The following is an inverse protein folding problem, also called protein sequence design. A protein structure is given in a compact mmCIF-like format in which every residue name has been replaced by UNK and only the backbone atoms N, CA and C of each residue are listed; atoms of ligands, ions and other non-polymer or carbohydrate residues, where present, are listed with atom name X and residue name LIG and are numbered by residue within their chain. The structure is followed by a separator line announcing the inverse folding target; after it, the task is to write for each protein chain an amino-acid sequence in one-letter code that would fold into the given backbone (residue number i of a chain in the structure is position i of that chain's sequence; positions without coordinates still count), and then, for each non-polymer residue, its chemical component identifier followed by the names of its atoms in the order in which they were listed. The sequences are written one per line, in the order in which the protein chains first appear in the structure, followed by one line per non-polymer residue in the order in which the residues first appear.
data_IF_812550437768
#
_entry.id   IF_812550437768
#
_cell.length_a   1.000
_cell.length_b   1.000
_cell.length_c   1.000
_cell.angle_alpha   90.00
_cell.angle_beta   90.00
_cell.angle_gamma   90.00
#
_symmetry.space_group_name_H-M   'P 1'
#
loop_
_entity.id
_entity.type
_entity.pdbx_description
1 polymer ?
#
# COMPACT_ATOMS: atom_id res chain seq x y z
N UNK A 1 -3.59 -6.71 -14.33
CA UNK A 1 -4.72 -6.57 -13.57
C UNK A 1 -4.77 -6.17 -12.50
N UNK A 2 -4.08 -5.15 -11.01
CA UNK A 2 -4.04 -4.65 -9.97
C UNK A 2 -4.15 -3.62 -10.27
N UNK A 3 -4.61 -2.37 -10.04
CA UNK A 3 -4.56 -1.15 -9.69
C UNK A 3 -3.80 -0.52 -11.53
N UNK A 4 -3.37 -1.36 -12.73
CA UNK A 4 -3.02 -1.11 -13.81
C UNK A 4 -3.88 -0.59 -14.90
N UNK A 5 -2.88 0.21 -15.65
CA UNK A 5 -3.63 0.64 -16.75
C UNK A 5 -3.50 0.07 -17.63
N UNK A 6 -3.54 -1.25 -18.02
CA UNK A 6 -3.43 -2.48 -18.88
C UNK A 6 -5.29 -3.08 -18.68
N UNK A 7 -5.77 -3.13 -18.09
CA UNK A 7 -7.67 -3.44 -18.08
C UNK A 7 -8.00 -2.65 -18.86
N UNK A 8 -7.98 -1.31 -19.06
CA UNK A 8 -8.31 -0.20 -20.05
C UNK A 8 -8.19 -0.69 -21.36
N UNK A 9 -6.93 -1.44 -21.90
CA UNK A 9 -7.07 -1.93 -23.28
C UNK A 9 -7.65 -3.85 -22.92
N UNK A 10 -7.25 -4.14 -21.96
CA UNK A 10 -8.18 -5.85 -22.24
C UNK A 10 -9.52 -5.71 -22.41
N UNK A 11 -10.34 -4.69 -21.86
CA UNK A 11 -11.84 -4.45 -21.65
C UNK A 11 -12.32 -3.94 -22.76
N UNK A 12 -11.21 -3.20 -23.92
CA UNK A 12 -11.47 -2.74 -25.58
C UNK A 12 -11.08 -4.20 -26.08
N UNK A 13 -9.83 -4.68 -26.12
CA UNK A 13 -9.57 -5.97 -26.93
C UNK A 13 -10.75 -7.20 -26.36
N UNK A 14 -11.03 -7.36 -25.70
CA UNK A 14 -11.83 -8.52 -24.90
C UNK A 14 -11.18 -9.36 -24.85
N UNK A 15 -11.04 -10.94 -24.99
CA UNK A 15 -10.14 -11.92 -24.61
C UNK A 15 -10.15 -13.01 -25.77
N UNK A 16 -9.62 -12.62 -26.60
CA UNK A 16 -9.09 -13.36 -28.02
C UNK A 16 -8.42 -14.92 -27.78
N UNK A 17 -8.60 -15.39 -28.21
CA UNK A 17 -7.97 -16.92 -28.07
C UNK A 17 -6.31 -17.10 -27.88
N UNK A 18 -6.14 -16.14 -28.49
CA UNK A 18 -3.82 -15.48 -28.38
C UNK A 18 -3.76 -14.89 -26.93
N UNK A 19 -4.78 -14.12 -26.71
CA UNK A 19 -4.40 -13.53 -25.76
C UNK A 19 -3.75 -14.08 -23.84
N UNK A 20 -2.52 -13.91 -23.54
CA UNK A 20 -1.91 -14.16 -22.51
C UNK A 20 -1.55 -13.54 -21.43
N UNK A 21 -1.85 -13.39 -20.10
CA UNK A 21 -1.94 -12.68 -18.94
C UNK A 21 -0.50 -13.06 -18.00
N UNK A 22 0.68 -12.66 -18.07
CA UNK A 22 1.68 -13.16 -17.35
C UNK A 22 1.61 -12.35 -15.88
N UNK A 23 1.37 -12.97 -14.82
CA UNK A 23 1.05 -12.60 -13.82
C UNK A 23 2.74 -11.81 -13.30
N UNK A 24 2.74 -10.67 -12.90
CA UNK A 24 4.52 -10.36 -11.91
C UNK A 24 4.17 -9.87 -10.47
N UNK A 25 5.06 -10.35 -9.99
CA UNK A 25 5.21 -9.77 -8.09
C UNK A 25 4.78 -7.77 -8.27
N UNK A 26 3.73 -8.35 -7.48
CA UNK A 26 3.06 -6.37 -7.39
C UNK A 26 3.94 -5.64 -6.40
N UNK A 27 4.00 -4.60 -6.31
CA UNK A 27 5.24 -3.77 -5.70
C UNK A 27 4.90 -3.85 -4.30
N UNK A 28 3.81 -4.38 -3.34
CA UNK A 28 3.76 -4.02 -2.08
C UNK A 28 3.96 -6.00 -1.70
N UNK A 29 4.35 -6.77 -2.30
CA UNK A 29 4.85 -7.86 -1.93
C UNK A 29 6.64 -7.68 -1.91
N UNK A 30 6.63 -6.92 -2.58
CA UNK A 30 8.10 -6.55 -3.05
C UNK A 30 8.83 -6.02 -1.40
N UNK A 31 7.80 -4.58 -0.95
CA UNK A 31 8.08 -3.90 -0.21
C UNK A 31 8.10 -4.98 1.60
N UNK A 32 7.05 -5.81 1.44
CA UNK A 32 7.17 -6.45 2.65
C UNK A 32 8.54 -7.96 2.88
N UNK A 33 8.20 -7.83 1.64
CA UNK A 33 9.89 -8.46 1.62
C UNK A 33 11.28 -7.93 1.99
N UNK A 34 10.87 -6.48 1.28
CA UNK A 34 12.34 -5.81 1.97
C UNK A 34 12.10 -5.50 3.20
N UNK A 35 11.34 -4.95 3.52
CA UNK A 35 11.26 -4.16 4.76
C UNK A 35 10.90 -5.57 5.87
N UNK A 36 10.95 -7.30 5.39
CA UNK A 36 10.87 -8.01 6.28
C UNK A 36 9.48 -8.01 7.50
N UNK A 37 8.42 -7.68 7.04
CA UNK A 37 7.26 -7.13 7.40
C UNK A 37 6.34 -7.88 6.56
N UNK A 38 5.77 -8.81 7.15
CA UNK A 38 4.48 -9.72 6.76
C UNK A 38 3.44 -8.71 6.66
N UNK A 39 2.80 -9.30 5.13
CA UNK A 39 1.29 -8.40 5.00
C UNK A 39 0.51 -9.34 5.79
N UNK A 40 0.31 -10.33 5.52
CA UNK A 40 -0.72 -11.18 6.84
C UNK A 40 -0.24 -12.59 7.27
N UNK A 41 -0.83 -12.94 8.22
CA UNK A 41 -0.31 -14.23 9.04
C UNK A 41 -1.61 -14.93 9.84
N UNK A 42 -1.61 -15.88 9.90
CA UNK A 42 -2.70 -17.19 9.92
C UNK A 42 -4.05 -16.79 9.27
N UNK A 43 -5.34 -15.92 10.46
CA UNK A 43 -6.36 -15.85 10.01
C UNK A 43 -6.12 -14.35 9.75
N UNK A 44 -5.27 -13.35 9.72
CA UNK A 44 -5.37 -12.35 9.35
C UNK A 44 -6.31 -11.44 7.92
N UNK A 45 -7.45 -11.02 8.11
CA UNK A 45 -7.56 -9.90 6.68
C UNK A 45 -6.41 -9.37 5.98
N UNK A 46 -6.27 -8.98 4.98
CA UNK A 46 -5.90 -8.25 4.23
C UNK A 46 -6.44 -7.32 3.13
N UNK A 47 -6.52 -5.88 2.95
CA UNK A 47 -7.04 -5.00 1.89
C UNK A 47 -6.00 -4.47 1.45
N UNK A 48 -5.92 -4.30 0.11
CA UNK A 48 -5.27 -3.15 -0.57
C UNK A 48 -6.39 -2.20 -1.03
N UNK A 49 -5.53 -1.21 -0.59
CA UNK A 49 -6.94 0.05 -0.69
C UNK A 49 -5.65 1.34 -1.71
N UNK A 50 -6.75 1.82 -2.90
CA UNK A 50 -6.18 2.87 -3.51
C UNK A 50 -6.57 4.00 -2.34
N UNK A 51 -5.48 4.89 -2.01
CA UNK A 51 -5.74 6.12 -1.54
C UNK A 51 -6.28 7.27 -2.29
N UNK A 52 -6.74 7.25 -3.20
CA UNK A 52 -7.73 7.80 -4.14
C UNK A 52 -9.07 7.87 -4.07
N UNK A 53 -9.31 6.53 -3.15
CA UNK A 53 -10.53 6.49 -2.30
C UNK A 53 -10.99 7.26 -1.58
N UNK A 54 -12.39 7.91 -1.35
CA UNK A 54 -12.79 8.64 -0.39
C UNK A 54 -12.75 8.46 1.04
N UNK A 55 -12.52 9.43 1.85
CA UNK A 55 -11.78 9.52 3.19
C UNK A 55 -12.48 8.26 4.17
N UNK A 56 -13.66 8.24 4.10
CA UNK A 56 -14.16 7.49 5.02
C UNK A 56 -14.55 5.72 4.30
N UNK A 57 -14.44 5.45 3.60
CA UNK A 57 -13.78 4.27 3.20
C UNK A 57 -12.25 3.67 3.17
N UNK A 58 -11.84 4.67 3.14
CA UNK A 58 -10.05 4.29 3.95
C UNK A 58 -9.99 4.07 5.39
N UNK A 59 -11.07 4.98 5.77
CA UNK A 59 -10.93 4.95 7.13
C UNK A 59 -11.95 3.65 7.87
N UNK A 60 -12.64 3.31 7.16
CA UNK A 60 -13.89 2.19 7.45
C UNK A 60 -12.62 0.87 7.10
N UNK A 61 -11.76 1.19 5.84
CA UNK A 61 -10.48 -0.46 5.62
C UNK A 61 -9.78 -0.07 7.29
N UNK A 62 -9.56 0.66 7.33
CA UNK A 62 -8.41 0.45 8.76
C UNK A 62 -9.17 0.31 9.96
N UNK A 63 -10.13 0.36 9.72
CA UNK A 63 -10.65 -0.33 11.17
C UNK A 63 -11.34 -1.79 10.78
N UNK A 64 -11.56 -2.16 9.46
CA UNK A 64 -12.76 -3.35 9.42
C UNK A 64 -11.27 -4.76 9.02
N UNK A 65 -10.20 -4.55 8.73
CA UNK A 65 -8.79 -5.65 8.77
C UNK A 65 -7.90 -5.18 9.13
N UNK A 66 -7.21 -6.60 9.46
CA UNK A 66 -6.14 -6.64 10.57
C UNK A 66 -4.93 -6.47 9.75
N UNK A 67 -4.73 -6.10 8.42
CA UNK A 67 -3.68 -5.58 7.73
C UNK A 67 -4.07 -5.04 6.34
N UNK A 68 -3.24 -3.93 6.03
CA UNK A 68 -3.58 -3.24 4.87
C UNK A 68 -2.53 -2.89 4.08
N UNK A 69 -2.82 -2.91 2.60
CA UNK A 69 -1.11 -2.09 1.74
C UNK A 69 -2.24 -0.16 1.26
N UNK A 70 -1.92 0.05 1.60
CA UNK A 70 -2.32 2.00 0.95
C UNK A 70 -1.44 2.60 -0.30
N UNK A 71 -2.07 2.20 -1.20
CA UNK A 71 -1.55 2.80 -2.61
C UNK A 71 -1.73 3.98 -3.05
N UNK A 72 -0.71 4.62 -3.88
CA UNK A 72 -0.38 6.08 -4.16
C UNK A 72 -0.79 6.74 -3.19
N UNK A 73 0.16 7.05 -2.18
CA UNK A 73 -0.06 7.90 -0.83
C UNK A 73 0.47 9.37 -1.24
N UNK A 74 1.23 9.36 -2.54
CA UNK A 74 2.08 10.47 -2.92
C UNK A 74 1.28 11.55 -3.17
N UNK A 75 1.18 12.83 -2.87
CA UNK A 75 0.11 13.76 -2.75
C UNK A 75 -1.21 13.64 -1.70
N UNK A 76 -0.73 12.46 -0.67
CA UNK A 76 -1.85 12.61 0.00
C UNK A 76 -1.16 12.25 1.67
N UNK A 77 -0.49 12.10 1.50
CA UNK A 77 0.47 11.58 2.97
C UNK A 77 0.19 11.98 4.40
N UNK A 78 -0.51 13.18 3.79
CA UNK A 78 -0.18 14.14 5.29
C UNK A 78 -2.22 13.71 6.20
N UNK A 79 -2.68 13.75 4.80
CA UNK A 79 -4.22 13.07 5.13
C UNK A 79 -4.46 11.64 5.63
N UNK A 80 -3.28 10.69 4.98
CA UNK A 80 -3.35 9.31 5.30
C UNK A 80 -2.39 9.06 6.91
N UNK A 81 -1.92 10.15 7.06
CA UNK A 81 -1.24 9.88 8.30
C UNK A 81 -2.02 10.72 9.47
N UNK A 82 -2.86 11.03 9.08
CA UNK A 82 -3.58 11.59 10.22
C UNK A 82 -5.15 10.20 10.15
N UNK A 83 -5.52 10.07 9.24
CA UNK A 83 -5.81 8.75 9.50
C UNK A 83 -5.64 7.84 10.20
N UNK A 84 -4.08 7.66 10.03
CA UNK A 84 -3.57 6.33 10.54
C UNK A 84 -3.17 6.53 12.33
N UNK A 85 -3.13 8.00 12.20
CA UNK A 85 -3.23 8.29 14.00
C UNK A 85 -4.93 8.43 14.82
N UNK A 86 -5.65 8.89 13.87
CA UNK A 86 -6.73 8.98 14.34
C UNK A 86 -7.32 7.16 14.85
N UNK A 87 -6.63 5.99 13.98
CA UNK A 87 -7.14 5.17 14.15
C UNK A 87 -6.05 4.15 15.22
N UNK A 88 -4.62 5.24 15.82
CA UNK A 88 -3.48 4.39 16.14
C UNK A 88 -3.47 3.58 16.22
N UNK A 89 -2.58 3.39 14.61
CA UNK A 89 -1.97 2.70 13.57
C UNK A 89 -0.66 3.19 12.82
N UNK A 90 -0.45 4.28 13.55
CA UNK A 90 0.97 4.65 12.90
C UNK A 90 1.79 3.82 13.13
N UNK A 91 2.29 3.67 14.47
CA UNK A 91 3.08 2.26 15.07
C UNK A 91 3.38 0.93 14.42
N UNK A 92 2.16 0.61 14.06
CA UNK A 92 1.56 -0.39 12.95
C UNK A 92 2.28 0.05 11.69
N UNK A 93 2.33 0.59 11.41
CA UNK A 93 2.05 1.10 9.63
C UNK A 93 3.87 1.87 9.04
N UNK A 94 4.45 1.14 8.22
CA UNK A 94 5.55 1.63 7.04
C UNK A 94 5.36 2.18 5.86
N UNK A 95 6.07 3.08 5.54
CA UNK A 95 6.32 3.34 4.11
C UNK A 95 7.23 3.36 3.58
N UNK A 96 7.49 2.99 2.50
CA UNK A 96 8.18 2.44 1.48
C UNK A 96 7.91 3.08 0.02
N UNK A 97 8.90 3.54 -0.48
CA UNK A 97 8.79 4.35 -2.02
C UNK A 97 9.90 3.96 -2.78
N UNK A 98 9.64 3.76 -4.29
CA UNK A 98 10.34 3.50 -5.13
C UNK A 98 11.30 1.96 -4.66
N UNK A 99 10.73 1.10 -4.12
CA UNK A 99 10.93 -0.48 -3.79
C UNK A 99 11.48 -1.32 -4.84
N UNK A 100 12.84 -1.65 -4.41
CA UNK A 100 13.55 -2.26 -6.05
C UNK A 100 14.26 -1.65 -6.76
N UNK A 101 13.94 -0.21 -7.15
CA UNK A 101 14.36 1.03 -7.84
C UNK A 101 15.66 1.71 -6.93
N UNK A 102 16.59 2.39 -7.71
CA UNK A 102 17.12 2.96 -7.04
C UNK A 102 17.36 3.89 -6.04
N UNK A 103 16.21 4.91 -6.64
CA UNK A 103 15.52 5.80 -5.58
C UNK A 103 14.72 4.99 -4.10
N UNK A 104 14.91 4.10 -3.45
CA UNK A 104 14.22 2.94 -3.20
C UNK A 104 14.17 3.86 -1.33
N UNK A 105 13.53 4.15 -0.33
CA UNK A 105 13.63 5.15 0.95
C UNK A 105 12.22 4.28 1.38
N UNK A 106 13.03 4.10 3.03
CA UNK A 106 11.81 3.23 4.15
C UNK A 106 11.82 4.05 5.12
N UNK A 107 10.43 4.76 5.81
CA UNK A 107 10.25 4.78 6.60
C UNK A 107 9.17 4.17 7.47
N UNK A 108 10.32 3.26 8.61
CA UNK A 108 9.22 2.40 9.76
C UNK A 108 8.66 3.53 11.32
N UNK A 109 8.77 4.43 11.14
CA UNK A 109 8.43 5.81 12.08
C UNK A 109 7.43 6.84 11.52
N UNK A 110 6.23 6.28 11.09
CA UNK A 110 5.62 7.38 10.22
C UNK A 110 5.23 9.01 11.35
N UNK A 111 4.99 8.50 12.52
CA UNK A 111 4.95 9.84 13.29
C UNK A 111 6.24 10.83 13.60
N UNK A 112 7.42 10.51 13.00
CA UNK A 112 8.46 11.19 12.60
C UNK A 112 8.80 11.99 11.50
N UNK A 113 7.65 11.25 10.53
CA UNK A 113 8.00 11.99 8.90
C UNK A 113 7.25 12.90 9.12
N UNK A 114 7.76 14.31 8.34
CA UNK A 114 7.02 15.24 8.18
C UNK A 114 6.03 15.24 7.06
N UNK A 115 4.87 15.82 7.28
CA UNK A 115 3.55 15.74 6.54
C UNK A 115 3.93 16.67 5.34
N UNK A 116 4.80 17.68 5.13
CA UNK A 116 5.37 17.94 3.67
C UNK A 116 5.94 17.17 3.06
N UNK A 117 6.72 16.18 3.78
CA UNK A 117 7.95 14.95 2.98
C UNK A 117 7.29 14.72 1.52
N UNK A 118 8.23 15.14 0.48
CA UNK A 118 8.07 14.77 -0.71
C UNK A 118 7.79 13.40 -1.30
N UNK A 119 7.16 12.66 -1.84
CA UNK A 119 6.86 11.39 -2.14
C UNK A 119 6.99 11.24 -3.30
N UNK A 120 7.93 10.37 -3.91
CA UNK A 120 7.86 10.09 -4.92
C UNK A 120 6.22 9.10 -5.71
N UNK A 121 5.73 9.09 -6.53
CA UNK A 121 4.52 8.72 -7.73
C UNK A 121 4.66 6.95 -6.96
N UNK A 122 5.72 6.15 -6.83
CA UNK A 122 5.73 4.67 -6.41
C UNK A 122 5.75 4.79 -4.97
N UNK A 123 5.12 5.34 -3.98
CA UNK A 123 5.05 5.28 -2.72
C UNK A 123 3.68 4.93 -2.02
N UNK A 124 3.77 3.54 -0.91
CA UNK A 124 2.95 2.68 -0.47
C UNK A 124 3.04 2.48 0.76
N UNK A 125 2.38 2.47 1.87
CA UNK A 125 1.87 2.29 3.11
C UNK A 125 1.67 0.83 3.32
N UNK A 126 2.40 0.26 4.30
CA UNK A 126 1.79 -1.21 4.63
C UNK A 126 1.42 -0.88 5.97
N UNK A 127 0.45 -1.96 6.67
CA UNK A 127 0.00 -1.99 7.95
C UNK A 127 -0.16 -3.15 8.05
N UNK A 128 0.44 -3.65 9.66
CA UNK A 128 0.02 -4.49 10.20
C UNK A 128 -0.06 -5.10 11.75
N UNK A 129 -1.40 -4.95 11.78
CA UNK A 129 -1.60 -4.15 13.35
C UNK A 129 -1.32 -5.47 14.32
N UNK A 130 -0.97 -6.57 14.16
CA UNK A 130 -0.66 -7.67 14.94
C UNK A 130 0.72 -8.18 14.57
N UNK A 131 1.81 -6.85 13.49
CA UNK A 131 3.13 -7.51 13.60
C UNK A 131 3.87 -6.19 14.98
N UNK A 132 4.81 -7.33 15.43
CA UNK A 132 5.53 -6.44 16.09
C UNK A 132 7.32 -6.31 15.57
N UNK A 133 7.86 -5.55 15.03
CA UNK A 133 9.15 -5.73 15.09
C UNK A 133 10.13 -6.04 16.35
N UNK A 134 10.56 -6.86 16.49
CA UNK A 134 11.50 -7.21 17.74
C UNK A 134 12.90 -6.27 17.69
#
# INVERSE_FOLDING_TARGET
MLFSTWVFLLQRIGCPEWLEIVPGVTSFAAIAARAKTPLAMEQQSLAVISCTAPEADIAAALRQHDSLVLMKVYGRFARIKALLAQAGLLDAALMMSEATLPGEQCWRRLREVSDDQPLPYFSTILVNKQWEEA
#
